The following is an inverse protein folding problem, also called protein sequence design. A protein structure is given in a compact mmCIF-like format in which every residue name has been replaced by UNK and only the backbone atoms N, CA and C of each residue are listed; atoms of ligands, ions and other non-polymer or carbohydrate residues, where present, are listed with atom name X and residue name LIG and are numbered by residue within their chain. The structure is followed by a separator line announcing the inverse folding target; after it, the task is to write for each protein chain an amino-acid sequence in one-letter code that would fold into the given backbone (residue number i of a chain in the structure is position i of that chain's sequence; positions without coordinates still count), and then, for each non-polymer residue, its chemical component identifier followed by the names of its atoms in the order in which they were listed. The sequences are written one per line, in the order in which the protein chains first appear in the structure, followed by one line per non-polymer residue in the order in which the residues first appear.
data_IF_329048680819
#
_entry.id   IF_329048680819
#
_cell.length_a   1.000
_cell.length_b   1.000
_cell.length_c   1.000
_cell.angle_alpha   90.00
_cell.angle_beta   90.00
_cell.angle_gamma   90.00
#
_symmetry.space_group_name_H-M   'P 1'
#
loop_
_entity.id
_entity.type
_entity.pdbx_description
1 polymer ?
#
# COMPACT_ATOMS: atom_id res chain seq x y z
N UNK A 1 28.67 27.27 -35.33
CA UNK A 1 28.64 26.77 -34.36
C UNK A 1 27.40 27.16 -33.38
N UNK A 2 26.46 27.74 -33.68
CA UNK A 2 25.24 28.77 -33.00
C UNK A 2 23.88 27.86 -32.64
N UNK A 3 23.66 26.55 -33.64
CA UNK A 3 22.23 26.00 -33.10
C UNK A 3 22.37 24.83 -32.43
N UNK A 4 23.43 24.19 -32.18
CA UNK A 4 23.68 23.16 -31.55
C UNK A 4 23.26 23.13 -29.88
N UNK A 5 23.67 24.31 -29.23
CA UNK A 5 23.66 25.16 -27.72
C UNK A 5 22.47 25.21 -27.88
N UNK A 6 21.28 25.69 -28.66
CA UNK A 6 20.14 25.72 -28.29
C UNK A 6 18.98 24.38 -28.32
N UNK A 7 19.80 23.58 -28.60
CA UNK A 7 18.81 21.92 -28.50
C UNK A 7 19.30 21.82 -26.93
N UNK A 8 20.31 21.32 -26.61
CA UNK A 8 21.44 20.99 -25.39
C UNK A 8 19.99 22.21 -23.90
N UNK A 9 20.35 22.97 -24.22
CA UNK A 9 19.18 23.80 -23.34
C UNK A 9 17.90 23.81 -23.10
N UNK A 10 17.07 23.38 -24.79
CA UNK A 10 15.88 22.95 -24.50
C UNK A 10 15.58 21.42 -24.31
N UNK A 11 16.65 20.68 -24.56
CA UNK A 11 16.49 18.94 -23.51
C UNK A 11 16.70 19.36 -22.19
N UNK A 12 17.40 19.88 -21.30
CA UNK A 12 17.86 20.52 -19.92
C UNK A 12 16.48 20.69 -19.27
N UNK A 13 15.54 21.99 -20.17
CA UNK A 13 14.80 22.77 -19.80
C UNK A 13 13.35 21.80 -19.37
N UNK A 14 13.39 20.96 -20.25
CA UNK A 14 12.18 20.15 -20.60
C UNK A 14 12.08 18.89 -19.32
N UNK A 15 13.13 18.61 -19.16
CA UNK A 15 12.94 17.74 -17.94
C UNK A 15 13.00 17.97 -16.44
N UNK A 16 12.85 19.01 -16.61
CA UNK A 16 12.91 20.20 -15.00
C UNK A 16 11.53 20.79 -15.03
N UNK A 17 11.00 20.90 -16.72
CA UNK A 17 9.50 21.55 -16.24
C UNK A 17 8.21 20.38 -16.53
N UNK A 18 8.17 19.58 -15.80
CA UNK A 18 6.80 19.03 -15.25
C UNK A 18 6.94 18.14 -13.50
N UNK A 19 7.17 18.68 -13.05
CA UNK A 19 7.02 18.60 -11.45
C UNK A 19 6.26 19.13 -11.16
N UNK A 20 4.81 18.86 -10.72
CA UNK A 20 3.92 19.93 -9.80
C UNK A 20 4.61 20.45 -8.87
N UNK A 21 4.50 21.81 -8.89
CA UNK A 21 6.15 21.88 -7.50
C UNK A 21 5.98 21.88 -6.11
N UNK A 22 4.55 21.29 -5.97
CA UNK A 22 3.79 21.18 -4.39
C UNK A 22 4.05 19.67 -3.71
N UNK A 23 4.37 18.52 -4.59
CA UNK A 23 4.23 17.25 -4.40
C UNK A 23 5.05 16.87 -3.78
N UNK A 24 5.19 16.05 -2.60
CA UNK A 24 6.59 15.49 -1.91
C UNK A 24 6.13 13.95 -2.62
N UNK A 25 7.69 13.11 -2.63
CA UNK A 25 7.72 11.85 -3.41
C UNK A 25 7.55 10.96 -2.45
N UNK A 26 6.49 10.03 -2.26
CA UNK A 26 6.80 9.08 -1.12
C UNK A 26 7.33 7.67 -1.52
N UNK A 27 8.85 7.72 -1.20
CA UNK A 27 9.83 6.53 -1.18
C UNK A 27 9.92 5.45 -0.75
N UNK A 28 9.24 5.16 0.16
CA UNK A 28 8.87 3.78 0.79
C UNK A 28 7.71 3.42 0.38
N UNK A 29 8.08 2.38 -0.96
CA UNK A 29 6.89 1.33 -1.05
C UNK A 29 7.06 -0.26 -0.57
N UNK A 30 6.24 -0.51 0.31
CA UNK A 30 6.40 -2.10 0.83
C UNK A 30 5.18 -2.20 -0.06
N UNK A 31 6.12 -3.56 -0.92
CA UNK A 31 5.17 -4.36 -1.97
C UNK A 31 4.89 -5.45 -1.15
N UNK A 32 3.54 -6.34 -0.70
CA UNK A 32 3.04 -7.42 -0.15
C UNK A 32 2.56 -8.27 -1.45
N UNK A 33 3.26 -9.42 -1.62
CA UNK A 33 2.19 -9.84 -2.12
C UNK A 33 1.70 -11.08 -1.39
N UNK A 34 0.73 -11.93 -2.11
CA UNK A 34 0.55 -12.88 -1.18
C UNK A 34 1.41 -14.25 -1.61
N UNK A 35 2.51 -14.38 -0.90
CA UNK A 35 3.49 -15.03 -1.10
C UNK A 35 3.00 -16.75 -0.68
N UNK A 36 2.87 -17.60 -1.02
CA UNK A 36 2.89 -19.37 -0.62
C UNK A 36 3.99 -18.96 0.05
N UNK A 37 3.91 -19.52 1.83
CA UNK A 37 4.72 -19.89 2.66
C UNK A 37 5.32 -21.16 2.33
N UNK A 38 5.60 -21.40 1.42
CA UNK A 38 5.90 -22.74 0.97
C UNK A 38 7.72 -22.56 0.84
N UNK A 39 8.53 -21.45 1.21
CA UNK A 39 9.64 -21.12 1.65
C UNK A 39 10.08 -21.02 3.31
N UNK A 40 9.06 -21.58 3.52
CA UNK A 40 9.97 -21.31 5.23
C UNK A 40 10.91 -22.42 5.34
N UNK A 41 12.40 -21.82 5.66
CA UNK A 41 13.27 -22.84 5.55
C UNK A 41 13.05 -23.63 6.52
N UNK A 42 13.89 -24.72 6.40
CA UNK A 42 13.09 -26.12 6.67
C UNK A 42 13.68 -26.19 8.76
N UNK A 43 14.54 -25.45 8.40
CA UNK A 43 14.74 -25.08 10.24
C UNK A 43 13.92 -24.33 11.20
N UNK A 44 13.04 -23.65 10.46
CA UNK A 44 11.96 -22.77 11.35
C UNK A 44 10.83 -23.50 11.48
N UNK A 45 10.77 -24.65 10.10
CA UNK A 45 9.74 -25.16 10.02
C UNK A 45 9.63 -26.25 11.51
N UNK A 46 10.54 -26.74 11.80
CA UNK A 46 10.69 -27.71 12.70
C UNK A 46 10.74 -27.26 14.19
N UNK A 47 10.74 -25.65 14.01
CA UNK A 47 11.00 -25.06 15.83
C UNK A 47 9.22 -24.26 16.14
N UNK A 48 8.44 -25.03 14.53
CA UNK A 48 6.99 -24.31 14.71
C UNK A 48 6.58 -25.42 15.58
N UNK A 49 5.19 -25.23 16.26
CA UNK A 49 3.87 -26.07 16.87
C UNK A 49 3.51 -26.54 15.79
N UNK A 50 2.67 -28.06 15.96
CA UNK A 50 1.81 -28.55 15.13
C UNK A 50 0.70 -27.84 14.76
N UNK A 51 0.04 -26.85 15.47
CA UNK A 51 -0.99 -26.19 15.80
C UNK A 51 -1.10 -25.13 14.36
N UNK A 52 0.28 -24.02 14.46
CA UNK A 52 0.45 -23.35 13.78
C UNK A 52 1.13 -23.61 12.61
N UNK A 53 1.65 -24.99 12.58
CA UNK A 53 2.07 -25.58 10.88
C UNK A 53 0.47 -26.14 10.38
N UNK A 54 -0.66 -26.65 11.24
CA UNK A 54 -1.93 -26.82 10.66
C UNK A 54 -2.17 -25.37 10.09
N UNK A 55 -2.07 -24.57 11.16
CA UNK A 55 -2.34 -23.06 10.47
C UNK A 55 -2.10 -22.83 8.94
N UNK A 56 -0.58 -22.52 8.81
CA UNK A 56 0.25 -22.69 7.29
C UNK A 56 -0.36 -23.04 6.50
N UNK A 57 -0.42 -24.61 6.76
CA UNK A 57 -0.96 -25.64 5.65
C UNK A 57 -2.42 -25.22 5.00
N UNK A 58 -3.29 -25.43 5.92
CA UNK A 58 -4.22 -24.54 5.43
C UNK A 58 -4.65 -23.40 4.83
N UNK A 59 -3.72 -22.43 5.30
CA UNK A 59 -3.56 -21.25 4.68
C UNK A 59 -2.88 -21.07 3.19
N UNK A 60 -2.13 -22.20 3.17
CA UNK A 60 -1.36 -22.09 2.01
C UNK A 60 -2.43 -23.17 0.81
N UNK A 61 -3.15 -23.96 1.56
CA UNK A 61 -4.21 -24.72 0.43
C UNK A 61 -5.28 -23.76 0.11
N UNK A 62 -5.74 -22.72 0.60
CA UNK A 62 -6.88 -21.77 0.73
C UNK A 62 -6.11 -21.07 -0.58
N UNK A 63 -5.05 -20.20 -0.27
CA UNK A 63 -4.38 -19.97 -1.40
C UNK A 63 -4.02 -20.22 -2.47
N UNK A 64 -3.65 -21.56 -2.41
CA UNK A 64 -3.47 -22.31 -3.79
C UNK A 64 -4.91 -22.35 -4.57
N UNK A 65 -5.96 -22.70 -3.60
CA UNK A 65 -7.28 -22.59 -3.95
C UNK A 65 -8.32 -21.18 -4.84
N UNK A 66 -7.65 -20.29 -4.11
CA UNK A 66 -7.94 -18.96 -4.75
C UNK A 66 -7.52 -18.72 -5.90
N UNK A 67 -6.16 -18.82 -5.97
CA UNK A 67 -5.47 -18.45 -7.45
C UNK A 67 -5.60 -19.77 -8.64
N UNK A 68 -6.49 -20.97 -8.26
CA UNK A 68 -6.83 -21.91 -9.44
C UNK A 68 -8.44 -21.16 -9.71
N UNK A 69 -9.11 -21.23 -8.84
CA UNK A 69 -10.26 -20.33 -8.94
C UNK A 69 -10.47 -18.79 -9.65
N UNK A 70 -9.60 -18.27 -9.94
CA UNK A 70 -9.47 -16.91 -10.09
C UNK A 70 -9.68 -16.93 -11.18
N UNK A 71 -11.03 -16.78 -11.76
CA UNK A 71 -10.93 -15.92 -13.03
C UNK A 71 -11.51 -15.18 -13.90
N UNK A 72 -10.85 -14.14 -12.93
CA UNK A 72 -10.56 -12.36 -13.32
C UNK A 72 -9.61 -12.77 -14.87
N UNK A 73 -10.11 -11.74 -15.39
CA UNK A 73 -9.46 -11.25 -17.02
C UNK A 73 -8.97 -10.14 -16.87
N UNK A 74 -8.69 -9.16 -15.74
CA UNK A 74 -8.52 -7.70 -15.05
C UNK A 74 -7.98 -8.15 -14.09
N UNK A 75 -7.27 -6.85 -14.16
CA UNK A 75 -6.18 -6.55 -12.63
C UNK A 75 -6.66 -5.25 -12.29
N UNK A 76 -7.69 -5.12 -10.84
CA UNK A 76 -7.76 -3.53 -10.76
C UNK A 76 -7.01 -3.22 -9.84
N UNK A 77 -7.06 -1.91 -9.78
CA UNK A 77 -5.85 -1.18 -8.89
C UNK A 77 -7.52 -0.52 -7.92
N UNK A 78 -6.94 -1.09 -6.56
CA UNK A 78 -8.25 -0.53 -5.73
C UNK A 78 -7.21 0.76 -4.72
N UNK A 79 -7.71 1.54 -4.38
CA UNK A 79 -7.56 2.78 -3.11
C UNK A 79 -8.13 2.15 -1.96
N UNK A 80 -7.26 1.92 -0.84
CA UNK A 80 -7.77 1.87 0.60
C UNK A 80 -6.98 3.17 1.64
N UNK A 81 -8.07 4.65 1.86
CA UNK A 81 -7.27 5.13 2.29
C UNK A 81 -8.53 6.03 2.18
N UNK A 82 -8.44 7.49 3.24
CA UNK A 82 -9.42 8.38 3.07
C UNK A 82 -10.19 9.16 1.63
N UNK A 83 -11.02 9.47 1.26
CA UNK A 83 -11.94 9.99 0.18
C UNK A 83 -10.70 10.80 -0.15
N UNK A 84 -10.26 10.93 -1.19
CA UNK A 84 -9.32 12.30 -1.77
C UNK A 84 -9.43 12.26 -3.55
N UNK A 85 -8.94 13.25 -3.61
CA UNK A 85 -8.81 13.42 -5.43
C UNK A 85 -7.28 12.96 -5.75
N UNK A 86 -7.46 11.49 -6.23
CA UNK A 86 -6.34 10.70 -7.36
C UNK A 86 -6.06 11.00 -8.43
N UNK A 87 -4.80 11.45 -8.91
CA UNK A 87 -4.57 11.74 -10.44
C UNK A 87 -3.61 10.20 -10.66
N UNK A 88 -3.99 9.14 -11.61
CA UNK A 88 -2.70 8.48 -11.94
C UNK A 88 -2.42 9.25 -13.83
N UNK A 89 -1.27 8.77 -13.82
CA UNK A 89 -0.30 8.91 -14.98
C UNK A 89 0.40 7.48 -15.27
N UNK A 90 0.30 6.99 -16.41
CA UNK A 90 0.42 5.85 -17.17
C UNK A 90 1.37 6.51 -18.12
N UNK A 91 2.12 5.42 -19.18
CA UNK A 91 2.54 5.61 -20.38
C UNK A 91 1.43 6.25 -21.41
N UNK A 92 0.05 5.27 -21.23
CA UNK A 92 -0.92 5.31 -22.65
C UNK A 92 -1.91 6.29 -22.09
N UNK A 93 -1.49 6.71 -20.81
CA UNK A 93 -2.96 8.02 -20.22
C UNK A 93 -2.76 8.84 -18.85
N UNK A 94 -3.99 9.67 -18.86
CA UNK A 94 -3.67 10.31 -17.38
C UNK A 94 -5.62 10.21 -17.31
N UNK A 95 -5.52 9.93 -15.47
CA UNK A 95 -7.20 9.59 -15.72
C UNK A 95 -6.72 10.20 -14.43
N UNK A 96 -8.08 11.54 -13.91
CA UNK A 96 -8.32 12.14 -12.69
C UNK A 96 -9.13 11.60 -12.28
N UNK A 97 -9.72 10.92 -10.90
CA UNK A 97 -10.52 9.79 -10.03
C UNK A 97 -10.68 10.81 -8.51
N UNK A 98 -12.01 10.68 -8.51
CA UNK A 98 -12.52 11.34 -7.08
C UNK A 98 -12.85 10.24 -6.51
N UNK A 99 -12.47 9.96 -5.09
CA UNK A 99 -12.94 8.92 -4.42
C UNK A 99 -13.56 9.10 -3.31
N UNK A 100 -14.90 9.81 -3.93
CA UNK A 100 -15.83 10.23 -2.83
C UNK A 100 -16.97 9.04 -2.65
N UNK A 101 -17.12 7.72 -3.29
CA UNK A 101 -18.15 6.68 -3.06
C UNK A 101 -16.98 5.35 -3.17
N UNK A 102 -17.07 4.85 -1.70
CA UNK A 102 -16.54 3.81 -1.80
C UNK A 102 -16.70 2.75 -3.06
N UNK A 103 -16.74 1.57 -3.32
CA UNK A 103 -16.91 0.55 -4.30
C UNK A 103 -17.52 -0.74 -3.35
N UNK A 104 -18.89 -1.05 -4.10
CA UNK A 104 -20.28 -2.15 -3.29
C UNK A 104 -19.29 -3.76 -3.72
N UNK A 105 -18.22 -3.60 -4.33
CA UNK A 105 -17.67 -5.06 -4.68
C UNK A 105 -16.45 -4.84 -3.73
N UNK A 106 -15.43 -4.18 -3.95
CA UNK A 106 -14.42 -4.26 -3.27
C UNK A 106 -14.40 -3.73 -1.59
N UNK A 107 -13.58 -4.70 -1.25
CA UNK A 107 -13.07 -4.76 0.42
C UNK A 107 -11.89 -5.07 0.53
N UNK A 108 -10.61 -4.07 1.52
CA UNK A 108 -9.57 -4.82 1.85
C UNK A 108 -10.20 -4.89 3.49
N UNK A 109 -9.38 -6.14 3.36
CA UNK A 109 -9.34 -6.58 4.82
C UNK A 109 -8.09 -6.86 5.15
N UNK A 110 -7.89 -6.05 6.74
CA UNK A 110 -6.80 -5.97 7.24
C UNK A 110 -6.64 -7.36 8.21
N UNK A 111 -5.59 -8.13 8.37
CA UNK A 111 -4.95 -9.13 8.81
C UNK A 111 -4.54 -8.90 10.35
N UNK A 112 -5.69 -8.39 11.25
CA UNK A 112 -5.18 -8.13 12.28
C UNK A 112 -5.95 -8.86 13.48
N UNK A 113 -6.40 -10.25 14.05
CA UNK A 113 -7.11 -10.79 14.59
C UNK A 113 -8.51 -10.61 14.26
N UNK A 114 -8.80 -9.74 14.29
CA UNK A 114 -10.20 -9.46 13.93
C UNK A 114 -10.48 -9.04 12.00
N UNK A 115 -10.69 -9.94 11.06
CA UNK A 115 -11.12 -9.40 9.71
C UNK A 115 -11.86 -8.51 9.34
N UNK A 116 -11.39 -7.18 9.70
CA UNK A 116 -12.47 -6.10 9.32
C UNK A 116 -12.33 -6.09 7.89
N UNK A 117 -13.61 -5.50 7.20
CA UNK A 117 -13.59 -5.48 5.62
C UNK A 117 -14.04 -3.91 5.77
N UNK A 118 -12.84 -2.86 5.14
CA UNK A 118 -13.07 -1.63 5.13
C UNK A 118 -13.26 -1.49 3.80
N UNK A 119 -14.74 -1.04 2.71
CA UNK A 119 -14.71 -0.91 1.64
C UNK A 119 -13.31 0.22 1.00
N UNK A 120 -13.06 -0.31 -0.28
CA UNK A 120 -12.05 0.34 -1.41
C UNK A 120 -12.74 1.50 -2.06
N UNK A 121 -11.36 1.95 -3.16
CA UNK A 121 -12.05 2.43 -4.39
C UNK A 121 -11.49 2.64 -5.87
N UNK A 122 -12.51 1.51 -6.45
CA UNK A 122 -11.56 1.58 -7.51
C UNK A 122 -11.25 2.37 -8.23
N UNK A 123 -9.85 2.03 -9.04
CA UNK A 123 -9.51 3.45 -9.68
C UNK A 123 -9.17 2.90 -11.00
N UNK A 124 -8.37 1.90 -11.61
CA UNK A 124 -8.08 1.95 -12.77
C UNK A 124 -7.86 0.49 -12.67
N UNK A 125 -7.88 -0.29 -13.95
CA UNK A 125 -8.23 -1.53 -14.97
C UNK A 125 -7.44 -1.73 -15.38
N UNK A 126 -6.57 -2.69 -15.65
CA UNK A 126 -5.37 -3.21 -16.80
C UNK A 126 -5.88 -4.83 -16.75
N UNK A 127 -5.93 -4.96 -18.41
CA UNK A 127 -5.88 -6.49 -18.92
C UNK A 127 -5.13 -7.19 -17.77
N UNK A 128 -4.86 -8.70 -17.43
CA UNK A 128 -4.18 -9.27 -16.62
C UNK A 128 -3.38 -10.48 -17.33
N UNK A 129 -2.32 -9.97 -17.11
CA UNK A 129 -1.03 -11.03 -17.29
C UNK A 129 -0.72 -10.39 -18.42
N UNK A 130 -0.61 -8.74 -18.68
CA UNK A 130 0.16 -8.29 -19.52
C UNK A 130 1.34 -8.01 -19.18
N UNK A 131 2.00 -8.47 -18.27
CA UNK A 131 3.44 -7.92 -17.41
C UNK A 131 3.59 -6.94 -16.49
N UNK A 132 4.64 -6.42 -16.24
CA UNK A 132 4.62 -5.27 -15.28
C UNK A 132 4.06 -4.27 -16.20
N UNK A 133 3.12 -3.56 -14.74
CA UNK A 133 2.84 -1.84 -15.35
C UNK A 133 3.08 -1.06 -14.46
N UNK A 134 3.72 0.10 -15.23
CA UNK A 134 4.30 1.67 -14.34
C UNK A 134 3.29 2.42 -14.69
N UNK A 135 3.12 3.15 -13.59
CA UNK A 135 2.46 4.00 -13.45
C UNK A 135 2.86 5.10 -12.32
N UNK A 136 2.35 6.61 -12.28
CA UNK A 136 2.75 7.41 -11.33
C UNK A 136 0.83 7.72 -10.74
N UNK A 137 1.38 7.68 -9.09
CA UNK A 137 -0.50 7.85 -8.82
C UNK A 137 -0.22 9.39 -7.62
N UNK A 138 -0.72 10.31 -7.99
CA UNK A 138 -0.71 11.76 -7.40
C UNK A 138 -2.36 11.40 -6.28
N UNK A 139 -1.83 11.81 -4.98
CA UNK A 139 -2.84 12.21 -3.91
C UNK A 139 -3.05 13.38 -3.69
N UNK A 140 -3.72 14.30 -4.11
CA UNK A 140 -3.98 15.94 -4.82
C UNK A 140 -4.06 16.53 -3.34
N UNK A 141 -4.61 15.64 -2.62
CA UNK A 141 -5.13 16.37 -1.11
C UNK A 141 -4.04 16.74 0.11
N UNK A 142 -3.42 15.58 0.11
CA UNK A 142 -2.17 15.46 1.01
C UNK A 142 -0.96 15.72 -0.07
N UNK A 143 -0.74 16.20 -1.34
CA UNK A 143 0.09 16.39 -1.75
C UNK A 143 1.12 15.73 -2.05
N UNK A 144 0.81 14.40 -2.14
CA UNK A 144 2.09 13.63 -2.25
C UNK A 144 1.82 12.75 -3.36
N UNK A 145 3.26 12.04 -3.86
CA UNK A 145 2.83 11.23 -5.55
C UNK A 145 3.92 9.96 -5.00
N UNK A 146 3.19 9.05 -5.66
CA UNK A 146 4.47 7.61 -6.18
C UNK A 146 4.73 7.30 -7.34
N UNK A 147 5.62 6.86 -7.26
CA UNK A 147 5.55 5.91 -8.93
C UNK A 147 5.74 4.06 -8.01
N UNK A 148 4.67 3.99 -8.98
CA UNK A 148 4.24 2.35 -8.75
C UNK A 148 4.59 1.63 -9.98
N UNK A 149 4.81 0.17 -9.56
CA UNK A 149 5.40 -1.03 -10.39
C UNK A 149 4.27 -2.05 -9.68
N UNK A 150 3.57 -2.41 -10.66
CA UNK A 150 2.21 -3.62 -10.47
C UNK A 150 2.78 -4.67 -11.41
N UNK A 151 2.35 -6.07 -11.01
CA UNK A 151 2.39 -7.01 -11.33
C UNK A 151 0.83 -7.45 -11.99
N UNK A 152 0.86 -7.41 -13.44
CA UNK A 152 -0.64 -7.70 -13.45
C UNK A 152 -1.12 -9.09 -13.65
N UNK A 153 -0.47 -10.17 -13.07
CA UNK A 153 -0.75 -11.21 -12.96
C UNK A 153 -1.99 -11.55 -11.92
N UNK A 154 -1.49 -10.54 -10.84
CA UNK A 154 -2.91 -10.63 -10.02
C UNK A 154 -3.62 -9.43 -10.27
N UNK A 155 -5.36 -10.15 -9.67
CA UNK A 155 -6.23 -9.49 -10.42
C UNK A 155 -6.76 -8.14 -9.33
N UNK A 156 -6.04 -8.52 -8.01
CA UNK A 156 -6.81 -7.26 -7.21
C UNK A 156 -5.24 -6.51 -6.50
N UNK A 157 -4.80 -5.63 -6.61
CA UNK A 157 -3.94 -4.67 -6.10
C UNK A 157 -5.15 -3.58 -5.33
N UNK A 158 -3.63 -3.42 -3.73
CA UNK A 158 -4.54 -2.68 -3.22
C UNK A 158 -3.56 -1.62 -2.65
N UNK A 159 -3.73 -0.38 -3.06
CA UNK A 159 -2.64 0.89 -2.80
C UNK A 159 -3.53 1.86 -1.16
N UNK A 160 -2.28 1.52 -0.17
CA UNK A 160 -2.81 1.84 1.02
C UNK A 160 -1.93 2.42 1.38
N UNK A 161 -2.15 4.03 1.49
CA UNK A 161 -0.99 5.22 1.69
C UNK A 161 -1.13 5.40 3.06
N UNK A 162 0.07 5.36 4.05
CA UNK A 162 0.23 5.79 5.30
C UNK A 162 1.11 7.32 5.55
N UNK A 163 0.28 8.25 5.73
CA UNK A 163 1.03 9.80 5.28
C UNK A 163 0.64 10.21 6.53
N UNK A 164 1.70 10.33 7.71
CA UNK A 164 2.16 11.15 8.31
C UNK A 164 1.15 10.65 9.53
N UNK A 165 1.45 9.23 10.23
CA UNK A 165 0.92 8.79 11.31
C UNK A 165 1.02 9.69 12.62
N UNK A 166 -0.26 9.58 13.48
CA UNK A 166 0.06 10.71 14.63
C UNK A 166 0.44 9.65 15.73
N UNK A 167 0.45 10.51 16.89
CA UNK A 167 0.66 10.21 18.51
C UNK A 167 1.31 8.50 18.95
N UNK A 168 3.06 8.26 19.05
CA UNK A 168 2.79 7.21 19.72
C UNK A 168 2.88 7.60 21.24
N UNK A 169 2.71 7.38 21.81
CA UNK A 169 2.86 7.28 23.27
C UNK A 169 4.10 6.09 23.51
N UNK A 170 4.99 6.77 24.19
CA UNK A 170 5.85 6.38 24.72
C UNK A 170 5.66 5.52 26.48
N UNK A 171 5.77 5.05 26.94
CA UNK A 171 5.94 4.38 28.19
C UNK A 171 7.32 4.80 28.66
N UNK A 172 8.21 5.82 29.66
CA UNK A 172 9.28 5.98 29.67
C UNK A 172 9.67 5.25 30.36
N UNK A 173 9.84 3.60 30.09
CA UNK A 173 10.84 2.22 30.70
C UNK A 173 12.10 3.12 30.57
N UNK A 174 12.60 3.47 32.25
CA UNK A 174 13.56 3.17 33.28
C UNK A 174 14.30 3.90 33.87
N UNK A 175 14.03 5.40 34.28
CA UNK A 175 14.34 5.96 35.25
C UNK A 175 13.41 6.97 35.75
N UNK A 176 12.71 6.99 37.17
CA UNK A 176 11.78 7.19 38.06
C UNK A 176 10.93 8.59 37.47
N UNK A 177 9.68 7.83 37.77
CA UNK A 177 8.14 8.37 37.35
C UNK A 177 8.24 9.59 38.09
N UNK A 178 8.39 10.88 37.62
CA UNK A 178 8.26 12.15 38.32
C UNK A 178 7.28 12.31 38.87
N UNK A 179 7.41 12.36 40.14
CA UNK A 179 5.83 12.53 41.21
C UNK A 179 5.78 14.41 41.15
N UNK A 180 4.34 14.86 41.16
CA UNK A 180 3.95 15.66 41.14
C UNK A 180 4.42 16.54 42.92
N UNK A 181 3.65 17.81 42.66
CA UNK A 181 3.95 18.20 44.05
C UNK A 181 3.31 17.79 44.88
N UNK A 182 2.60 16.81 44.99
CA UNK A 182 1.50 15.77 45.88
C UNK A 182 2.18 14.16 45.77
N UNK A 183 3.26 13.93 45.32
CA UNK A 183 3.94 12.56 45.38
C UNK A 183 2.66 11.52 44.26
N UNK A 184 1.88 12.13 43.45
CA UNK A 184 1.29 11.17 42.71
C UNK A 184 2.30 10.95 41.06
N UNK A 185 1.97 9.92 40.51
CA UNK A 185 2.79 9.77 39.38
C UNK A 185 2.34 10.97 38.52
N UNK A 186 3.39 11.46 37.89
CA UNK A 186 3.06 12.27 36.92
C UNK A 186 2.29 11.67 35.58
N UNK A 187 1.25 11.66 34.47
CA UNK A 187 1.05 10.92 33.58
C UNK A 187 2.59 10.74 32.55
N UNK A 188 2.35 9.83 31.63
CA UNK A 188 3.39 9.22 31.21
C UNK A 188 3.61 11.04 30.03
N UNK A 189 4.59 10.98 29.59
CA UNK A 189 5.02 12.35 28.37
C UNK A 189 4.69 11.44 26.95
N UNK A 190 3.59 12.33 26.51
CA UNK A 190 3.59 12.04 24.92
C UNK A 190 4.23 12.72 24.45
N UNK A 191 4.91 12.01 23.23
CA UNK A 191 5.50 12.57 22.23
C UNK A 191 5.30 12.34 21.21
N UNK A 192 5.23 13.60 20.21
CA UNK A 192 4.73 12.76 18.44
C UNK A 192 5.98 12.30 17.69
N UNK A 193 6.08 11.39 17.58
CA UNK A 193 6.96 10.98 16.12
C UNK A 193 6.27 10.82 14.89
N UNK A 194 7.10 11.66 14.41
CA UNK A 194 6.71 11.54 12.53
C UNK A 194 7.72 10.64 12.46
N UNK A 195 6.36 9.76 11.74
CA UNK A 195 6.80 8.59 10.56
C UNK A 195 6.99 8.94 9.42
N UNK A 196 7.90 8.19 8.58
CA UNK A 196 7.60 8.85 7.45
C UNK A 196 6.83 8.27 6.23
N UNK A 197 6.08 9.01 5.23
CA UNK A 197 5.38 8.42 4.28
C UNK A 197 5.59 7.14 4.15
N UNK A 198 5.00 6.12 3.83
CA UNK A 198 4.70 4.77 3.47
C UNK A 198 3.57 4.50 2.53
N UNK A 199 3.99 3.74 1.44
CA UNK A 199 2.78 3.04 0.73
C UNK A 199 3.02 1.56 0.60
N UNK A 200 1.70 0.98 0.93
CA UNK A 200 1.84 -0.31 1.35
C UNK A 200 0.78 -1.05 -0.11
N UNK A 201 1.22 -1.85 -0.64
CA UNK A 201 0.88 -2.24 -2.06
C UNK A 201 0.57 -3.60 -1.86
N UNK A 202 -0.38 -4.32 -1.67
CA UNK A 202 -0.57 -5.64 -1.19
C UNK A 202 -1.60 -6.26 -2.71
N UNK A 203 -0.90 -7.20 -2.86
CA UNK A 203 -1.16 -8.03 -4.20
C UNK A 203 -1.72 -9.26 -4.20
N UNK A 204 -3.10 -9.04 -4.92
CA UNK A 204 -3.80 -10.46 -4.03
C UNK A 204 -4.33 -11.75 -5.68
N UNK A 205 -5.11 -12.37 -5.12
CA UNK A 205 -6.07 -13.57 -6.18
C UNK A 205 -7.44 -12.96 -5.42
N UNK A 206 -8.61 -12.94 -6.53
CA UNK A 206 -9.85 -12.23 -6.21
C UNK A 206 -10.41 -13.61 -5.13
N UNK A 207 -11.34 -13.22 -3.83
CA UNK A 207 -11.44 -13.74 -2.93
C UNK A 207 -13.23 -13.92 -3.59
N UNK A 208 -13.18 -15.31 -3.41
CA UNK A 208 -14.65 -15.69 -3.76
C UNK A 208 -15.62 -14.98 -2.57
N UNK A 209 -16.60 -14.81 -3.42
CA UNK A 209 -17.91 -14.04 -2.15
C UNK A 209 -18.10 -15.78 -1.66
N UNK A 210 -17.91 -16.76 -0.48
CA UNK A 210 -19.03 -17.41 0.16
C UNK A 210 -20.40 -16.85 0.28
N UNK A 211 -21.09 -17.43 -0.66
CA UNK A 211 -22.27 -17.28 -0.63
C UNK A 211 -22.67 -18.25 0.99
N UNK A 212 -22.96 -17.51 1.65
CA UNK A 212 -23.50 -17.59 3.21
C UNK A 212 -24.57 -18.39 3.02
#
# INVERSE_FOLDING_TARGET
MQKLSYIIVFLIFSNSFCQEANFVQVKKIDERNETLIDTLKTEKWNSIDERRKLKIRNYIVEQNLRIKSDSSSTTQILYYGLPEKIKIITSDFEKTIKTEKPSEKYFYEKMICYPVKEKAYELITFDRNDGIKEFKIYFTDSKRFANLKVDTKFSEIYINPQFDIELVEFEEGTFASELDENGIPKPAKEKLIKMDDEIIVDQRYARKKQSL
#
